data_IF_597410995315
#
_entry.id   IF_597410995315
#
_cell.length_a   1.000
_cell.length_b   1.000
_cell.length_c   1.000
_cell.angle_alpha   90.00
_cell.angle_beta   90.00
_cell.angle_gamma   90.00
#
_symmetry.space_group_name_H-M   'P 1'
#
loop_
_entity.id
_entity.type
_entity.pdbx_description
1 polymer ?
#
# COMPACT_ATOMS: atom_id res chain seq x y z
N UNK A 1 3.10 23.07 -2.96
CA UNK A 1 3.43 21.16 -2.94
C UNK A 1 3.60 20.63 -4.08
N UNK A 2 3.01 21.01 -5.45
CA UNK A 2 3.80 20.50 -6.72
C UNK A 2 5.40 20.67 -6.94
N UNK A 3 5.57 21.72 -6.44
CA UNK A 3 7.03 22.24 -6.97
C UNK A 3 8.20 21.07 -6.73
N UNK A 4 7.69 20.58 -5.28
CA UNK A 4 8.90 19.61 -4.27
C UNK A 4 8.69 18.50 -5.02
N UNK A 5 7.50 18.10 -5.37
CA UNK A 5 7.27 16.65 -6.43
C UNK A 5 7.89 16.20 -7.55
N UNK A 6 7.62 17.92 -8.12
CA UNK A 6 7.87 17.69 -9.54
C UNK A 6 9.88 17.48 -10.23
N UNK A 7 10.45 17.64 -8.49
CA UNK A 7 12.08 17.61 -8.56
C UNK A 7 11.92 16.38 -8.44
N UNK A 8 11.41 15.51 -8.26
CA UNK A 8 11.58 13.55 -7.92
C UNK A 8 11.75 13.37 -9.46
N UNK A 9 12.68 13.47 -10.11
CA UNK A 9 13.07 12.18 -11.39
C UNK A 9 13.46 11.17 -11.12
N UNK A 10 13.11 10.58 -12.50
CA UNK A 10 13.34 9.05 -12.31
C UNK A 10 14.02 8.40 -13.91
N UNK A 11 14.26 7.36 -13.93
CA UNK A 11 14.55 6.81 -15.34
C UNK A 11 13.32 6.07 -15.96
N UNK A 12 12.20 5.52 -15.35
CA UNK A 12 11.15 4.96 -15.61
C UNK A 12 10.06 5.29 -15.27
N UNK A 13 8.76 5.39 -15.28
CA UNK A 13 7.26 5.44 -14.74
C UNK A 13 7.40 4.57 -13.14
N UNK A 14 8.06 3.41 -13.24
CA UNK A 14 7.97 2.96 -11.84
C UNK A 14 8.65 3.55 -10.92
N UNK A 15 9.95 3.79 -11.43
CA UNK A 15 10.62 4.19 -10.13
C UNK A 15 10.65 5.97 -10.18
N UNK A 16 9.90 6.44 -11.11
CA UNK A 16 9.08 8.28 -10.58
C UNK A 16 7.90 8.23 -9.44
N UNK A 17 7.19 6.79 -9.96
CA UNK A 17 6.04 7.06 -9.14
C UNK A 17 6.65 6.10 -7.67
N UNK A 18 7.42 5.56 -7.45
CA UNK A 18 7.73 4.97 -5.98
C UNK A 18 8.76 5.92 -5.70
N UNK A 19 9.18 6.62 -6.00
CA UNK A 19 9.73 7.75 -5.56
C UNK A 19 8.66 8.87 -4.73
N UNK A 20 7.82 9.03 -6.07
CA UNK A 20 6.95 10.42 -5.71
C UNK A 20 5.44 9.63 -4.13
N UNK A 21 5.38 8.17 -4.29
CA UNK A 21 4.53 7.53 -3.30
C UNK A 21 4.92 7.75 -1.98
N UNK A 22 6.51 7.91 -1.58
CA UNK A 22 7.14 7.37 -1.02
C UNK A 22 7.66 8.44 -0.06
N UNK A 23 7.14 9.87 -0.49
CA UNK A 23 7.34 11.43 -0.22
C UNK A 23 5.87 11.55 -0.07
N UNK A 24 4.92 10.84 -0.32
CA UNK A 24 3.85 11.22 -0.05
C UNK A 24 2.92 10.46 0.80
N UNK A 25 3.30 9.35 1.10
CA UNK A 25 2.62 8.48 1.78
C UNK A 25 3.31 7.81 3.02
N UNK A 26 3.40 8.20 3.72
CA UNK A 26 4.02 6.87 5.11
C UNK A 26 3.39 5.71 5.22
N UNK A 27 4.30 4.63 5.14
CA UNK A 27 3.88 3.85 4.60
C UNK A 27 2.61 2.94 5.96
N UNK A 28 2.16 3.59 7.44
CA UNK A 28 1.66 3.34 8.45
C UNK A 28 -0.05 3.42 7.54
N UNK A 29 0.20 5.16 7.51
CA UNK A 29 -0.50 5.82 6.96
C UNK A 29 -1.39 4.80 5.54
N UNK A 30 -0.60 4.51 4.76
CA UNK A 30 -0.48 3.65 3.50
C UNK A 30 -1.40 2.60 3.52
N UNK A 31 -1.45 1.85 5.05
CA UNK A 31 -2.13 0.60 5.14
C UNK A 31 -3.35 0.66 5.23
N UNK A 32 -4.19 2.05 5.92
CA UNK A 32 -5.90 2.14 6.04
C UNK A 32 -6.39 2.96 4.97
N UNK A 33 -5.47 2.80 3.51
CA UNK A 33 -6.37 3.22 2.30
C UNK A 33 -6.51 1.91 1.30
N UNK A 34 -7.18 2.08 0.73
CA UNK A 34 -7.31 2.09 -0.49
C UNK A 34 -7.52 1.84 -1.94
N UNK A 35 -7.83 2.14 -2.92
CA UNK A 35 -8.39 3.03 -4.47
C UNK A 35 -9.28 3.42 -4.27
N UNK A 36 -10.74 2.08 -3.40
CA UNK A 36 -11.90 2.88 -3.83
C UNK A 36 -12.31 3.09 -2.36
N UNK A 37 -11.91 2.89 -1.15
CA UNK A 37 -12.33 2.44 0.11
C UNK A 37 -13.70 1.25 1.08
N UNK A 38 -13.00 0.39 -0.01
CA UNK A 38 -13.62 -0.85 0.30
C UNK A 38 -13.27 -1.52 1.43
N UNK A 39 -14.40 -2.00 2.34
CA UNK A 39 -13.83 -2.54 3.87
C UNK A 39 -14.04 -1.51 5.05
N UNK A 40 -12.27 -2.00 5.82
CA UNK A 40 -12.54 -0.91 6.89
C UNK A 40 -11.03 0.37 6.25
N UNK A 41 -11.09 -0.02 4.85
CA UNK A 41 -10.20 1.31 4.33
C UNK A 41 -11.05 2.69 3.68
N UNK A 42 -10.17 3.40 3.90
CA UNK A 42 -10.72 5.07 3.23
C UNK A 42 -10.28 4.75 1.71
N UNK A 43 -11.33 5.48 1.34
CA UNK A 43 -10.88 6.02 -0.90
C UNK A 43 -9.72 6.86 -0.67
N UNK A 44 -9.05 6.15 -0.94
CA UNK A 44 -7.61 6.94 -1.71
C UNK A 44 -7.92 8.03 -2.84
N UNK A 45 -8.79 7.47 -3.71
CA UNK A 45 -9.32 8.20 -4.93
C UNK A 45 -10.14 9.19 -5.02
N UNK A 46 -10.20 9.36 -3.46
CA UNK A 46 -11.44 10.95 -3.30
C UNK A 46 -10.07 11.88 -2.77
N UNK A 47 -8.97 11.78 -2.56
CA UNK A 47 -7.97 12.69 -1.58
C UNK A 47 -7.30 13.64 -2.49
N UNK A 48 -7.59 14.71 -2.08
CA UNK A 48 -7.01 16.37 -3.07
C UNK A 48 -5.59 16.22 -3.11
N UNK A 49 -4.96 15.16 -2.77
CA UNK A 49 -3.06 14.41 -3.33
C UNK A 49 -2.83 14.25 -4.27
N UNK A 50 -4.29 13.45 -5.07
CA UNK A 50 -4.19 12.67 -5.91
C UNK A 50 -3.98 13.55 -7.50
N UNK A 51 -4.69 15.01 -7.05
CA UNK A 51 -4.44 15.64 -8.03
C UNK A 51 -3.06 16.23 -8.49
N UNK A 52 -2.26 16.59 -7.38
CA UNK A 52 -1.17 16.88 -6.92
C UNK A 52 -0.06 15.44 -7.79
N UNK A 53 -0.36 14.65 -7.10
CA UNK A 53 0.50 13.47 -7.74
C UNK A 53 0.44 12.95 -9.90
N UNK A 54 -0.32 13.28 -10.11
CA UNK A 54 -0.85 13.54 -11.30
C UNK A 54 -0.26 14.55 -11.96
N UNK A 55 -0.45 16.10 -11.72
CA UNK A 55 0.30 16.61 -12.16
C UNK A 55 1.74 16.66 -12.22
N UNK A 56 2.36 16.09 -10.64
CA UNK A 56 3.68 15.85 -11.03
C UNK A 56 4.41 14.67 -11.69
N UNK A 57 3.37 13.78 -12.00
CA UNK A 57 3.46 12.26 -12.69
C UNK A 57 3.40 12.95 -14.09
N UNK A 58 2.73 13.58 -14.37
CA UNK A 58 2.70 14.16 -16.02
C UNK A 58 3.54 15.11 -16.01
N UNK A 59 4.41 15.86 -15.48
CA UNK A 59 5.66 16.48 -16.29
C UNK A 59 6.98 15.71 -16.14
N UNK A 60 6.68 14.40 -15.76
CA UNK A 60 7.75 13.49 -16.33
C UNK A 60 7.46 12.15 -17.34
N UNK A 61 6.31 12.52 -18.25
CA UNK A 61 5.53 12.15 -19.20
C UNK A 61 5.24 10.96 -18.76
N UNK A 62 4.81 10.53 -17.21
CA UNK A 62 3.77 9.54 -17.04
C UNK A 62 2.20 9.56 -17.46
N UNK A 63 1.36 9.15 -17.90
CA UNK A 63 -0.04 9.19 -17.91
C UNK A 63 -0.90 8.96 -16.98
N UNK A 64 -2.16 9.50 -16.98
CA UNK A 64 -3.32 9.24 -15.87
C UNK A 64 -3.19 7.31 -15.70
N UNK A 65 -3.27 7.12 -16.82
CA UNK A 65 -3.38 5.06 -16.43
C UNK A 65 -2.58 4.92 -15.73
N UNK A 66 -1.30 4.99 -16.35
CA UNK A 66 -0.01 4.57 -15.63
C UNK A 66 0.34 4.98 -14.50
N UNK A 67 -0.05 6.30 -13.87
CA UNK A 67 0.08 7.07 -12.45
C UNK A 67 -0.72 6.32 -11.78
N UNK A 68 -2.87 6.11 -12.04
CA UNK A 68 -3.36 4.87 -11.17
C UNK A 68 -2.97 3.98 -10.85
N UNK A 69 -2.22 3.09 -12.17
CA UNK A 69 -2.06 1.32 -11.84
C UNK A 69 -0.69 1.80 -10.97
N UNK A 70 0.15 2.49 -10.92
CA UNK A 70 1.15 2.81 -9.55
C UNK A 70 0.66 2.92 -8.14
N UNK A 71 -0.31 3.53 -8.49
CA UNK A 71 -1.01 3.97 -7.14
C UNK A 71 -1.62 2.82 -6.67
N UNK A 72 -2.70 2.32 -7.60
CA UNK A 72 -2.96 0.74 -6.96
C UNK A 72 -2.56 -0.41 -6.49
N UNK A 73 -1.20 -0.29 -7.21
CA UNK A 73 -0.20 -1.52 -7.01
C UNK A 73 0.53 -0.76 -5.87
N UNK A 74 0.92 0.02 -5.67
CA UNK A 74 1.02 0.69 -3.81
C UNK A 74 0.94 0.29 -3.08
N UNK A 75 -0.75 1.51 -3.23
CA UNK A 75 -1.71 0.71 -1.73
C UNK A 75 -1.97 -0.58 -1.76
N UNK A 76 -1.93 -1.77 -2.55
CA UNK A 76 -2.09 -3.13 -2.67
C UNK A 76 -0.49 -4.03 -1.97
N UNK A 77 0.27 -3.00 -2.59
CA UNK A 77 1.72 -3.76 -1.19
C UNK A 77 2.07 -2.94 -0.05
N UNK A 78 1.34 -2.19 0.32
CA UNK A 78 1.26 -1.24 1.32
C UNK A 78 1.70 -2.02 2.61
N UNK A 79 0.71 -3.23 2.98
CA UNK A 79 0.58 -4.01 3.85
C UNK A 79 2.14 -4.92 4.13
N UNK A 80 2.67 -5.18 3.04
CA UNK A 80 3.85 -6.25 2.88
C UNK A 80 4.93 -5.32 3.16
N UNK A 81 5.14 -4.28 2.97
CA UNK A 81 6.03 -3.08 3.23
C UNK A 81 6.37 -3.24 4.79
N UNK A 82 5.70 -2.77 5.66
CA UNK A 82 5.43 -2.53 6.85
C UNK A 82 5.63 -4.17 7.94
N UNK A 83 6.30 -5.01 7.47
CA UNK A 83 6.26 -6.44 7.87
C UNK A 83 5.49 -6.91 7.73
N UNK A 84 4.16 -6.49 7.37
CA UNK A 84 2.77 -7.73 7.44
C UNK A 84 2.53 -9.05 6.90
N UNK A 85 3.48 -9.43 6.25
CA UNK A 85 3.82 -11.04 5.89
C UNK A 85 4.16 -11.88 7.24
N UNK A 86 5.34 -10.73 8.13
CA UNK A 86 5.75 -11.33 9.25
C UNK A 86 4.39 -11.48 10.09
N UNK A 87 3.75 -10.55 10.76
CA UNK A 87 2.81 -10.79 11.03
C UNK A 87 1.72 -11.74 10.74
N UNK A 88 1.42 -12.05 9.46
CA UNK A 88 0.55 -12.88 8.72
C UNK A 88 1.18 -14.64 9.36
N UNK A 89 2.12 -14.51 9.13
CA UNK A 89 3.36 -15.52 9.50
C UNK A 89 2.58 -15.96 11.27
N UNK A 90 2.92 -15.10 11.91
CA UNK A 90 3.02 -15.00 13.24
C UNK A 90 1.65 -15.40 13.76
N UNK A 91 0.48 -14.82 13.04
CA UNK A 91 -0.70 -14.91 13.28
C UNK A 91 -1.64 -16.12 12.92
N UNK A 92 -0.95 -16.98 11.67
CA UNK A 92 -0.53 -18.13 10.96
C UNK A 92 -0.17 -19.19 12.01
N UNK A 93 1.19 -19.10 12.44
CA UNK A 93 1.61 -19.63 13.34
C UNK A 93 0.79 -20.09 14.95
N UNK A 94 0.71 -19.12 15.26
CA UNK A 94 -0.29 -18.85 16.23
C UNK A 94 -1.42 -19.38 16.54
N UNK A 95 -2.26 -19.42 15.29
CA UNK A 95 -3.76 -20.07 14.90
C UNK A 95 -3.61 -21.56 15.10
N UNK A 96 -2.33 -21.72 14.49
CA UNK A 96 -2.10 -23.40 14.29
C UNK A 96 -1.71 -24.10 15.34
N UNK A 97 -1.16 -22.93 15.94
CA UNK A 97 -0.69 -23.57 17.82
C UNK A 97 -2.05 -23.75 18.60
N UNK A 98 -2.77 -22.73 18.46
CA UNK A 98 -3.94 -22.91 19.24
C UNK A 98 -4.89 -24.07 18.77
N UNK A 99 -5.03 -24.20 17.69
CA UNK A 99 -6.01 -25.83 16.87
C UNK A 99 -5.14 -26.51 17.24
N UNK A 100 -4.17 -27.03 17.62
CA UNK A 100 -3.73 -28.45 18.70
C UNK A 100 -3.87 -28.68 19.49
N UNK A 101 -3.51 -27.45 20.50
CA UNK A 101 -4.05 -27.24 21.83
C UNK A 101 -5.24 -28.12 22.08
N UNK A 102 -6.37 -27.34 21.21
CA UNK A 102 -7.77 -27.95 21.03
C UNK A 102 -7.97 -29.46 20.71
N UNK A 103 -7.20 -29.63 19.87
CA UNK A 103 -7.33 -31.59 19.34
C UNK A 103 -7.11 -32.45 20.86
N UNK A 104 -5.58 -31.63 21.23
CA UNK A 104 -5.28 -33.03 22.07
C UNK A 104 -5.85 -32.59 23.34
N UNK A 105 -6.91 -31.54 23.61
CA UNK A 105 -7.43 -31.94 24.58
C UNK A 105 -9.51 -32.75 24.55
N UNK A 106 -9.39 -33.00 22.86
CA UNK A 106 -10.88 -33.87 22.39
C UNK A 106 -10.52 -35.00 22.26
N UNK A 107 -9.17 -35.37 22.69
CA UNK A 107 -9.16 -37.13 22.44
C UNK A 107 -8.95 -37.76 23.53
N UNK A 108 -9.11 -37.21 25.15
CA UNK A 108 -9.26 -37.69 25.76
C UNK A 108 -10.62 -38.06 27.36
N UNK A 109 -11.51 -38.31 26.34
CA UNK A 109 -12.51 -39.01 26.62
C UNK A 109 -12.82 -39.81 25.80
#
# INVERSE_FOLDING_TARGET
MTMHLSTIGGTTAKDIMGRLMRHILANELATSFNWVGRGNKSPFSTLRIISSIKAAAKKHGVTEAECECHIKQWLKHSSDRDGGRKNRQHKAVEAASFKRVISDTTDSD
#
